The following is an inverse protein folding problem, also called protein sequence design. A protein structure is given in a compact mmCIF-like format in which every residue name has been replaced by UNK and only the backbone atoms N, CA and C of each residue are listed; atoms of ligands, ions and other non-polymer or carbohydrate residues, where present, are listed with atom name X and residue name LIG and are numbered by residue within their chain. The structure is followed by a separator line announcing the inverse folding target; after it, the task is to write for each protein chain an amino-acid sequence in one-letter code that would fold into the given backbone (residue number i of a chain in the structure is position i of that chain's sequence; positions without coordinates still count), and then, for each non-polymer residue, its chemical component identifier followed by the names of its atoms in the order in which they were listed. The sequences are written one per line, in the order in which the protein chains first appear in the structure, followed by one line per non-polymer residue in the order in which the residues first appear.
data_IF_252636279319
#
_entry.id   IF_252636279319
#
_cell.length_a   1.000
_cell.length_b   1.000
_cell.length_c   1.000
_cell.angle_alpha   90.00
_cell.angle_beta   90.00
_cell.angle_gamma   90.00
#
_symmetry.space_group_name_H-M   'P 1'
#
loop_
_entity.id
_entity.type
_entity.pdbx_description
1 polymer ?
#
# COMPACT_ATOMS: atom_id res chain seq x y z
N UNK A 1 -24.91 1.23 -1.13
CA UNK A 1 -23.55 1.17 -1.97
C UNK A 1 -22.38 2.94 -2.05
N UNK A 2 -21.59 2.33 -1.93
CA UNK A 2 -20.34 3.91 -1.61
C UNK A 2 -20.20 4.11 -3.64
N UNK A 3 -20.61 5.81 -3.06
CA UNK A 3 -20.06 6.11 -4.28
C UNK A 3 -18.77 6.36 -4.79
N UNK A 4 -18.00 6.54 -6.01
CA UNK A 4 -17.16 6.47 -6.43
C UNK A 4 -16.70 7.82 -6.03
N UNK A 5 -15.02 7.27 -5.42
CA UNK A 5 -14.91 8.49 -5.28
C UNK A 5 -14.01 9.57 -6.34
N UNK A 6 -13.77 10.90 -6.01
CA UNK A 6 -13.33 11.70 -6.94
C UNK A 6 -11.80 11.49 -7.32
N UNK A 7 -11.57 11.81 -8.41
CA UNK A 7 -10.18 11.20 -9.06
C UNK A 7 -9.05 12.19 -8.65
N UNK A 8 -7.84 11.72 -8.49
CA UNK A 8 -7.09 12.85 -7.50
C UNK A 8 -5.37 12.11 -8.43
N UNK A 9 -4.73 13.36 -8.67
CA UNK A 9 -3.28 13.26 -8.95
C UNK A 9 -2.48 12.83 -8.10
N UNK A 10 -2.30 11.65 -7.51
CA UNK A 10 -1.35 11.19 -6.66
C UNK A 10 -0.10 12.06 -6.34
N UNK A 11 0.41 11.87 -8.14
CA UNK A 11 2.24 12.74 -8.30
C UNK A 11 2.02 14.21 -7.84
N UNK A 12 1.09 14.78 -7.59
CA UNK A 12 0.96 16.39 -7.13
C UNK A 12 1.50 15.84 -5.69
N UNK A 13 0.56 15.09 -5.06
CA UNK A 13 0.39 15.03 -3.54
C UNK A 13 1.59 14.47 -3.05
N UNK A 14 2.51 13.30 -3.75
CA UNK A 14 3.34 12.35 -3.18
C UNK A 14 4.34 13.79 -2.87
N UNK A 15 5.46 13.93 -2.01
CA UNK A 15 6.52 14.56 -1.86
C UNK A 15 8.12 13.96 -2.27
N UNK A 16 8.91 15.04 -2.64
CA UNK A 16 9.82 14.41 -3.01
C UNK A 16 10.78 15.04 -2.84
N UNK A 17 11.73 14.50 -2.04
CA UNK A 17 13.26 14.65 -1.16
C UNK A 17 14.24 13.93 -1.76
N UNK A 18 15.14 15.30 -2.83
CA UNK A 18 16.55 14.27 -3.36
C UNK A 18 17.54 14.67 -2.13
N UNK A 19 17.89 13.70 -2.49
CA UNK A 19 19.27 13.40 -1.53
C UNK A 19 18.84 12.57 -0.45
N UNK A 20 18.27 12.00 -0.20
CA UNK A 20 17.73 11.51 0.81
C UNK A 20 17.63 9.98 0.59
N UNK A 21 18.04 9.34 2.10
CA UNK A 21 18.34 8.92 3.09
C UNK A 21 20.18 9.93 3.09
N UNK A 22 20.21 9.50 1.28
CA UNK A 22 21.93 9.55 1.72
C UNK A 22 21.80 10.26 -0.30
N UNK A 23 23.14 10.98 -0.62
CA UNK A 23 23.43 11.42 -2.04
C UNK A 23 23.02 10.76 -3.05
N UNK A 24 22.62 11.05 -3.99
CA UNK A 24 22.06 10.24 -5.06
C UNK A 24 20.62 9.56 -4.95
N UNK A 25 19.93 9.51 -4.06
CA UNK A 25 18.62 8.82 -3.79
C UNK A 25 17.33 9.66 -3.86
N UNK A 26 16.53 9.73 -4.60
CA UNK A 26 15.13 10.49 -4.36
C UNK A 26 14.49 9.87 -4.22
N UNK A 27 14.27 10.28 -2.54
CA UNK A 27 13.14 10.01 -1.30
C UNK A 27 11.75 10.57 -1.86
N UNK A 28 10.88 9.56 -2.40
CA UNK A 28 9.68 9.40 -2.67
C UNK A 28 8.92 9.38 -1.41
N UNK A 29 7.89 10.98 -0.48
CA UNK A 29 6.85 10.31 0.60
C UNK A 29 5.44 10.11 0.34
N UNK A 30 5.05 9.02 0.86
CA UNK A 30 3.54 9.29 0.66
C UNK A 30 2.73 9.29 1.92
N UNK A 31 3.44 9.82 2.61
CA UNK A 31 2.93 10.53 3.82
C UNK A 31 1.52 11.54 3.75
N UNK A 32 1.91 12.12 2.90
CA UNK A 32 0.97 13.29 2.48
C UNK A 32 -0.44 12.68 1.61
N UNK A 33 -0.20 11.73 0.96
CA UNK A 33 -1.37 11.22 0.56
C UNK A 33 -2.21 10.50 1.26
N UNK A 34 -1.87 9.75 2.65
CA UNK A 34 -2.17 9.17 3.50
C UNK A 34 -3.00 10.14 4.57
N UNK A 35 -2.54 11.25 4.82
CA UNK A 35 -3.42 12.53 5.36
C UNK A 35 -4.51 12.99 4.60
N UNK A 36 -4.71 12.28 3.66
CA UNK A 36 -6.19 12.75 2.69
C UNK A 36 -6.96 11.58 2.55
N UNK A 37 -8.30 11.71 3.38
CA UNK A 37 -9.39 10.50 2.70
C UNK A 37 -9.55 10.58 1.61
N UNK A 38 -9.79 11.92 0.47
CA UNK A 38 -9.81 11.34 -0.77
C UNK A 38 -9.22 11.06 -1.71
N UNK A 39 -7.80 11.11 -1.19
CA UNK A 39 -6.45 10.02 -1.72
C UNK A 39 -6.77 8.57 -1.70
N UNK A 40 -6.90 8.56 -0.26
CA UNK A 40 -7.03 6.64 0.17
C UNK A 40 -8.46 6.31 -0.30
N UNK A 41 -9.03 6.87 -0.68
CA UNK A 41 -10.50 6.79 -1.13
C UNK A 41 -9.79 5.98 -2.73
N UNK A 42 -9.55 7.20 -2.98
CA UNK A 42 -9.07 7.45 -4.68
C UNK A 42 -8.45 5.64 -4.60
N UNK A 43 -7.54 5.51 -3.61
CA UNK A 43 -6.24 4.76 -4.24
C UNK A 43 -7.43 2.98 -3.85
N UNK A 44 -8.05 3.23 -2.84
CA UNK A 44 -8.59 1.64 -2.65
C UNK A 44 -9.94 1.40 -3.91
N UNK A 45 -10.31 2.69 -4.27
CA UNK A 45 -11.30 2.86 -5.47
C UNK A 45 -10.92 2.00 -6.62
N UNK A 46 -9.75 3.20 -7.24
CA UNK A 46 -8.67 1.95 -8.37
C UNK A 46 -8.44 0.79 -7.93
N UNK A 47 -7.99 -0.06 -7.13
CA UNK A 47 -7.55 -0.85 -6.79
C UNK A 47 -9.20 -1.84 -6.92
N UNK A 48 -9.68 -1.67 -6.35
CA UNK A 48 -11.04 -2.83 -6.26
C UNK A 48 -11.45 -2.81 -7.51
N UNK A 49 -11.94 -1.29 -8.25
CA UNK A 49 -12.21 -1.10 -10.10
C UNK A 49 -11.24 -2.28 -10.80
N UNK A 50 -10.18 -2.16 -10.84
CA UNK A 50 -9.38 -3.42 -11.54
C UNK A 50 -9.24 -4.72 -10.84
N UNK A 51 -9.90 -4.99 -9.78
CA UNK A 51 -9.74 -6.31 -9.15
C UNK A 51 -11.22 -7.33 -8.86
N UNK A 52 -11.62 -6.38 -8.86
CA UNK A 52 -13.03 -6.56 -7.85
C UNK A 52 -13.76 -8.03 -9.19
N UNK A 53 -13.45 -7.76 -9.98
CA UNK A 53 -13.93 -9.56 -10.74
C UNK A 53 -13.13 -10.50 -10.85
N UNK A 54 -11.73 -10.08 -10.25
CA UNK A 54 -10.80 -11.20 -9.57
C UNK A 54 -11.19 -11.67 -8.27
N UNK A 55 -11.03 -13.04 -8.43
CA UNK A 55 -10.93 -14.14 -6.95
C UNK A 55 -10.01 -13.25 -6.06
N UNK A 56 -10.35 -12.37 -5.09
CA UNK A 56 -9.14 -12.58 -4.23
C UNK A 56 -9.38 -13.25 -2.55
N UNK A 57 -9.07 -13.84 -1.97
CA UNK A 57 -9.12 -14.66 -1.26
C UNK A 57 -8.50 -13.90 0.07
N UNK A 58 -7.18 -13.27 -0.37
CA UNK A 58 -6.68 -12.77 1.12
C UNK A 58 -5.93 -11.47 0.38
N UNK A 59 -5.16 -10.41 0.85
CA UNK A 59 -4.83 -9.08 0.77
C UNK A 59 -3.19 -9.11 1.70
N UNK A 60 -2.42 -9.30 0.43
CA UNK A 60 -0.90 -9.16 0.88
C UNK A 60 -0.65 -7.70 1.46
N UNK A 61 0.06 -7.19 2.40
CA UNK A 61 0.86 -5.90 2.30
C UNK A 61 2.62 -6.22 3.07
N UNK A 62 3.41 -5.35 2.17
CA UNK A 62 4.79 -5.68 2.80
C UNK A 62 4.92 -4.63 3.81
N UNK A 63 5.79 -4.77 4.81
CA UNK A 63 5.81 -3.77 6.24
C UNK A 63 6.90 -2.74 5.26
N UNK A 64 6.40 -1.60 5.67
CA UNK A 64 5.45 -1.06 6.63
C UNK A 64 4.18 -0.54 5.95
N UNK A 65 4.39 0.62 5.09
CA UNK A 65 3.52 1.31 4.18
C UNK A 65 2.33 0.95 3.82
N UNK A 66 2.93 -0.88 3.56
CA UNK A 66 2.05 -1.56 2.59
C UNK A 66 1.33 -2.29 3.35
N UNK A 67 1.49 -2.08 4.93
CA UNK A 67 0.06 -2.67 5.62
C UNK A 67 -0.95 -1.98 5.80
N UNK A 68 -0.66 -0.26 5.58
CA UNK A 68 -1.91 0.58 5.63
C UNK A 68 -2.62 0.39 4.72
N UNK A 69 -2.10 0.28 3.30
CA UNK A 69 -3.11 0.06 1.88
C UNK A 69 -3.61 -0.98 2.14
N UNK A 70 -2.88 -2.16 2.19
CA UNK A 70 -3.47 -4.05 1.98
C UNK A 70 -4.54 -3.41 3.40
N UNK A 71 -4.50 -3.50 4.65
CA UNK A 71 -5.75 -3.04 5.69
C UNK A 71 -7.24 -2.46 4.81
N UNK A 72 -6.73 -0.86 4.24
CA UNK A 72 -7.95 -1.13 3.46
C UNK A 72 -8.09 -1.41 2.45
N UNK A 73 -7.94 -2.21 1.78
CA UNK A 73 -8.11 -3.01 0.41
C UNK A 73 -8.83 -3.98 1.11
N UNK A 74 -8.40 -4.45 2.36
CA UNK A 74 -8.86 -6.09 2.77
C UNK A 74 -10.47 -5.67 3.30
N UNK A 75 -10.81 -4.53 3.60
CA UNK A 75 -11.68 -3.78 4.64
C UNK A 75 -12.82 -3.47 2.68
N UNK A 76 -12.48 -3.36 2.13
CA UNK A 76 -12.94 -3.05 1.15
C UNK A 76 -13.57 -4.14 -0.16
N UNK A 77 -12.14 -5.39 -0.19
CA UNK A 77 -13.00 -6.59 -0.35
C UNK A 77 -13.60 -7.72 -0.03
N UNK A 78 -13.70 -7.24 1.72
CA UNK A 78 -14.53 -7.74 2.27
C UNK A 78 -13.27 -9.20 2.82
N UNK A 79 -11.98 -9.36 2.66
CA UNK A 79 -10.95 -9.97 3.13
C UNK A 79 -10.19 -10.04 4.59
N UNK A 80 -9.15 -10.70 4.62
CA UNK A 80 -8.74 -11.11 5.66
C UNK A 80 -6.97 -9.89 4.81
N UNK A 81 -6.06 -10.04 5.99
CA UNK A 81 -5.06 -9.62 5.56
C UNK A 81 -3.83 -10.17 6.21
N UNK A 82 -2.60 -10.77 5.20
CA UNK A 82 -1.13 -11.17 5.53
C UNK A 82 0.16 -10.61 5.20
N UNK A 83 0.49 -10.54 6.16
CA UNK A 83 1.77 -9.41 6.66
C UNK A 83 2.72 -10.08 5.95
N UNK A 84 3.57 -9.66 5.22
CA UNK A 84 4.86 -9.84 4.85
C UNK A 84 5.98 -9.11 5.62
N UNK A 85 6.75 -9.67 6.35
CA UNK A 85 7.94 -8.71 7.39
C UNK A 85 9.07 -9.43 6.84
N UNK A 86 9.88 -8.74 7.39
CA UNK A 86 11.34 -9.01 7.43
C UNK A 86 11.72 -10.35 8.45
N UNK A 87 13.00 -10.83 7.95
CA UNK A 87 13.01 -12.30 8.36
C UNK A 87 13.58 -11.42 10.11
N UNK A 88 12.92 -12.90 11.12
CA UNK A 88 13.18 -12.28 12.49
C UNK A 88 11.95 -11.81 13.18
N UNK A 89 10.96 -11.19 11.97
CA UNK A 89 9.91 -10.46 12.91
C UNK A 89 8.56 -11.22 13.26
N UNK A 90 8.36 -12.58 13.24
CA UNK A 90 6.88 -13.52 12.74
C UNK A 90 7.83 -14.56 13.87
N UNK A 91 6.97 -14.93 14.64
CA UNK A 91 6.81 -15.89 15.57
C UNK A 91 6.03 -17.18 14.53
N UNK A 92 6.90 -18.37 14.76
CA UNK A 92 6.05 -19.68 14.06
C UNK A 92 6.57 -19.94 12.87
N UNK A 93 6.12 -21.20 12.29
CA UNK A 93 6.64 -21.63 11.05
C UNK A 93 6.46 -20.42 10.24
N UNK A 94 7.60 -20.16 9.57
CA UNK A 94 7.70 -18.95 8.19
C UNK A 94 7.96 -19.29 6.76
N UNK A 95 7.40 -18.48 5.84
CA UNK A 95 8.34 -19.39 4.71
C UNK A 95 9.17 -17.35 3.87
N UNK A 96 10.36 -17.90 3.77
CA UNK A 96 11.29 -16.82 3.32
C UNK A 96 11.59 -16.93 2.09
N UNK A 97 11.38 -15.61 1.48
CA UNK A 97 12.29 -14.86 0.32
C UNK A 97 12.94 -13.99 0.36
N UNK A 98 14.30 -14.12 -0.23
CA UNK A 98 15.21 -12.73 -0.32
C UNK A 98 14.98 -11.85 -1.89
N UNK A 99 15.08 -10.79 -1.83
CA UNK A 99 14.72 -9.78 -3.02
C UNK A 99 15.95 -8.66 -2.67
N UNK A 100 16.32 -7.96 -3.51
CA UNK A 100 16.92 -6.42 -3.67
C UNK A 100 16.02 -5.86 -3.77
N UNK A 101 16.21 -4.48 -2.99
CA UNK A 101 15.43 -2.85 -3.29
C UNK A 101 16.72 -2.48 -3.87
N UNK A 102 16.29 -1.40 -4.77
CA UNK A 102 16.97 -0.86 -5.49
C UNK A 102 16.94 0.54 -4.76
#
# INVERSE_FOLDING_TARGET
MRAKSKQVNLREIIANYPDFPKEGILFRDINPVFKRNDALNYIVDEFYRIYSKAKVDLVAGIESRGFIIATALALRFGKGIVMIRKAGKLPGRTVKKSYDIE
#
